data_IF_676368533376
#
_entry.id   IF_676368533376
#
_cell.length_a   1.000
_cell.length_b   1.000
_cell.length_c   1.000
_cell.angle_alpha   90.00
_cell.angle_beta   90.00
_cell.angle_gamma   90.00
#
_symmetry.space_group_name_H-M   'P 1'
#
loop_
_entity.id
_entity.type
_entity.pdbx_description
1 polymer ?
#
# COMPACT_ATOMS: atom_id res chain seq x y z
N UNK A 1 19.94 21.95 9.92
CA UNK A 1 20.28 21.43 9.11
C UNK A 1 19.86 20.42 9.39
N UNK A 2 19.07 19.64 8.53
CA UNK A 2 17.94 18.55 8.34
C UNK A 2 18.65 17.10 7.37
N UNK A 3 19.09 16.16 7.58
CA UNK A 3 19.65 14.89 7.18
C UNK A 3 18.50 15.04 6.09
N UNK A 4 18.98 15.21 5.14
CA UNK A 4 18.40 15.18 3.44
C UNK A 4 19.31 14.22 3.14
N UNK A 5 18.43 12.79 3.07
CA UNK A 5 18.03 11.44 2.72
C UNK A 5 18.75 11.53 0.99
N UNK A 6 19.77 11.39 1.13
CA UNK A 6 20.35 11.42 -0.77
C UNK A 6 20.89 10.18 -0.38
N UNK A 7 19.87 9.13 -0.82
CA UNK A 7 20.32 7.39 -0.89
C UNK A 7 19.51 6.48 -1.06
N UNK A 8 18.00 7.19 -1.40
CA UNK A 8 17.02 6.54 -1.93
C UNK A 8 17.25 6.71 -3.53
N UNK A 9 16.80 5.37 -4.30
CA UNK A 9 17.44 5.77 -5.85
C UNK A 9 16.11 6.18 -6.58
N UNK A 10 16.85 8.12 -7.46
CA UNK A 10 15.53 8.76 -7.95
C UNK A 10 14.89 7.54 -8.86
N UNK A 11 13.75 7.08 -8.33
CA UNK A 11 12.52 6.95 -9.58
C UNK A 11 11.97 8.00 -10.11
N UNK A 12 12.10 8.29 -11.18
CA UNK A 12 11.34 8.67 -12.35
C UNK A 12 9.86 8.83 -12.72
N UNK A 13 9.36 8.03 -11.23
CA UNK A 13 7.66 7.76 -11.69
C UNK A 13 7.08 8.25 -10.29
N UNK A 14 6.02 8.88 -10.03
CA UNK A 14 5.03 9.84 -9.10
C UNK A 14 6.09 10.83 -8.22
N UNK A 15 5.68 11.53 -7.72
CA UNK A 15 6.17 12.45 -6.47
C UNK A 15 5.85 12.01 -5.33
N UNK A 16 7.07 11.57 -4.97
CA UNK A 16 7.35 11.12 -3.69
C UNK A 16 6.74 12.33 -2.76
N UNK A 17 5.51 11.87 -2.58
CA UNK A 17 4.75 13.03 -1.41
C UNK A 17 5.26 12.66 0.08
N UNK A 18 5.91 13.09 0.54
CA UNK A 18 6.32 13.12 1.70
C UNK A 18 6.65 12.05 2.83
N UNK A 19 8.03 11.48 2.74
CA UNK A 19 8.23 10.88 4.14
C UNK A 19 7.86 11.92 5.46
N UNK A 20 6.76 12.15 5.49
CA UNK A 20 6.85 12.66 7.06
C UNK A 20 7.05 11.81 8.80
N UNK A 21 7.82 12.20 9.28
CA UNK A 21 8.18 11.93 10.52
C UNK A 21 7.18 12.73 11.29
N UNK A 22 6.39 12.92 11.82
CA UNK A 22 5.23 14.12 12.67
C UNK A 22 5.91 13.70 14.21
N UNK A 23 6.78 14.32 14.80
CA UNK A 23 6.88 14.49 16.60
C UNK A 23 7.01 13.08 17.63
N UNK A 24 6.59 11.82 16.99
CA UNK A 24 6.77 10.68 17.41
C UNK A 24 7.02 9.56 16.36
N UNK A 25 8.43 9.51 15.90
CA UNK A 25 9.29 8.74 15.42
C UNK A 25 9.03 7.42 13.90
N UNK A 26 7.68 7.99 13.87
CA UNK A 26 7.09 6.67 12.42
C UNK A 26 7.14 7.64 11.50
N UNK A 27 8.17 6.52 10.61
CA UNK A 27 8.47 7.07 9.08
C UNK A 27 7.20 6.41 8.71
N UNK A 28 6.51 7.56 7.66
CA UNK A 28 5.31 7.01 7.13
C UNK A 28 5.31 7.26 5.42
N UNK A 29 4.87 6.39 4.17
CA UNK A 29 5.42 6.79 3.18
C UNK A 29 3.68 6.98 2.73
N UNK A 30 3.55 7.61 1.90
CA UNK A 30 2.04 8.31 1.15
C UNK A 30 2.77 8.29 -0.24
N UNK A 31 1.45 7.84 -0.69
CA UNK A 31 1.56 7.72 -2.18
C UNK A 31 -0.01 8.71 -2.47
N UNK A 32 -0.49 8.89 -3.61
CA UNK A 32 -1.70 9.11 -4.47
C UNK A 32 -2.73 9.84 -3.86
N UNK A 33 -2.32 11.15 -2.94
CA UNK A 33 -3.15 12.26 -2.65
C UNK A 33 -3.40 12.81 -3.59
N UNK A 34 -5.35 13.11 -3.37
CA UNK A 34 -5.72 14.27 -4.30
C UNK A 34 -4.94 15.40 -4.31
N UNK A 35 -4.54 15.64 -5.03
CA UNK A 35 -4.09 17.09 -5.06
C UNK A 35 -4.82 18.16 -5.84
N UNK A 36 -4.98 19.54 -5.47
CA UNK A 36 -5.69 20.61 -5.89
C UNK A 36 -4.96 21.53 -6.37
N UNK A 37 -4.80 21.16 -7.85
CA UNK A 37 -4.10 21.94 -8.58
C UNK A 37 -4.68 23.22 -9.64
N UNK A 38 -4.68 24.18 -9.37
CA UNK A 38 -5.56 24.99 -10.37
C UNK A 38 -6.52 25.17 -10.19
N UNK A 39 -7.57 24.94 -9.40
CA UNK A 39 -9.00 24.47 -9.49
C UNK A 39 -9.65 23.23 -9.66
N UNK A 40 -8.33 22.15 -10.08
CA UNK A 40 -9.38 20.85 -10.46
C UNK A 40 -8.73 20.00 -9.35
N UNK A 41 -9.43 19.12 -8.95
CA UNK A 41 -8.73 17.58 -8.62
C UNK A 41 -8.07 16.76 -9.40
N UNK A 42 -6.93 16.45 -8.76
CA UNK A 42 -6.11 15.47 -9.56
C UNK A 42 -5.56 13.92 -9.25
N UNK A 43 -5.64 13.24 -9.99
CA UNK A 43 -5.69 11.78 -8.78
C UNK A 43 -3.79 11.56 -9.71
N UNK A 44 -2.73 10.65 -8.97
CA UNK A 44 -1.89 10.32 -9.02
C UNK A 44 -2.17 8.68 -9.67
N UNK A 45 -1.98 8.63 -11.03
CA UNK A 45 -2.83 7.19 -12.07
C UNK A 45 -1.64 6.47 -11.30
N UNK A 46 -1.05 5.84 -10.07
CA UNK A 46 -0.18 4.86 -9.91
C UNK A 46 -0.78 3.10 -9.56
N UNK A 47 -0.67 2.30 -10.79
CA UNK A 47 -1.22 1.22 -10.81
C UNK A 47 -0.18 0.17 -10.44
N UNK A 48 0.72 0.36 -10.70
CA UNK A 48 2.55 -0.89 -10.77
C UNK A 48 3.50 -0.15 -9.92
N UNK A 49 3.74 -0.90 -8.46
CA UNK A 49 4.67 -0.50 -7.54
C UNK A 49 6.18 -1.23 -7.93
N UNK A 50 6.90 -1.30 -8.02
CA UNK A 50 8.22 -2.13 -7.85
C UNK A 50 8.87 -3.00 -7.12
N UNK A 51 9.01 -4.23 -7.47
CA UNK A 51 9.59 -4.99 -6.30
C UNK A 51 10.91 -4.36 -5.35
N UNK A 52 11.32 -3.28 -5.75
CA UNK A 52 12.35 -2.63 -5.00
C UNK A 52 11.43 -1.90 -4.00
N UNK A 53 10.67 -1.20 -4.40
CA UNK A 53 10.12 -0.17 -3.48
C UNK A 53 10.44 0.16 -2.09
N UNK A 54 10.39 -0.97 -0.95
CA UNK A 54 10.44 -0.35 0.01
C UNK A 54 11.89 -0.80 0.60
N UNK A 55 12.99 -0.93 -0.27
CA UNK A 55 14.21 -1.33 -0.23
C UNK A 55 15.10 -0.52 0.83
N UNK A 56 15.81 -0.53 1.85
CA UNK A 56 16.41 0.48 2.44
C UNK A 56 15.23 1.15 3.26
N UNK A 57 14.15 0.91 3.37
CA UNK A 57 13.43 1.89 4.34
C UNK A 57 13.00 0.82 5.95
N UNK A 58 13.91 0.57 6.59
CA UNK A 58 13.75 -0.25 7.76
C UNK A 58 13.31 0.58 8.91
N UNK A 59 12.88 2.01 8.71
CA UNK A 59 12.43 2.73 10.26
C UNK A 59 10.61 2.52 9.52
N UNK A 60 10.19 2.31 8.60
CA UNK A 60 9.20 2.20 7.41
C UNK A 60 7.86 1.59 8.55
N UNK A 61 7.14 2.37 9.27
CA UNK A 61 5.97 1.99 10.29
C UNK A 61 4.60 1.91 9.52
N UNK A 62 4.07 3.51 8.67
CA UNK A 62 3.06 3.50 7.92
C UNK A 62 3.08 3.30 6.37
N UNK A 63 2.25 3.07 5.70
CA UNK A 63 1.88 2.81 4.74
C UNK A 63 0.36 3.77 3.85
N UNK A 64 0.24 4.60 3.33
CA UNK A 64 -0.45 5.22 2.77
C UNK A 64 -0.48 5.83 1.31
N UNK A 65 -1.30 4.73 0.52
CA UNK A 65 -1.80 4.53 -0.70
C UNK A 65 -3.08 5.04 -1.42
N UNK A 66 -3.66 5.83 -0.75
CA UNK A 66 -5.05 5.94 -0.99
C UNK A 66 -5.21 6.66 -2.50
N UNK A 67 -6.49 6.38 -3.23
CA UNK A 67 -6.76 7.20 -4.42
C UNK A 67 -5.82 7.43 -5.35
N UNK A 68 -5.02 5.56 -5.01
CA UNK A 68 -4.25 5.70 -6.91
C UNK A 68 -5.42 4.38 -7.53
N UNK A 69 -4.67 3.89 -8.46
CA UNK A 69 -5.54 3.02 -9.51
C UNK A 69 -4.12 1.31 -9.15
N UNK A 70 -4.00 0.86 -7.59
CA UNK A 70 -3.63 0.06 -6.99
C UNK A 70 -4.78 -1.17 -6.78
N UNK A 71 -4.83 -2.22 -7.77
CA UNK A 71 -5.63 -3.38 -7.79
C UNK A 71 -5.06 -4.44 -7.00
N UNK A 72 -3.81 -4.67 -6.76
CA UNK A 72 -3.81 -5.75 -6.14
C UNK A 72 -2.34 -5.63 -5.06
N UNK A 73 -2.27 -6.28 -4.11
CA UNK A 73 -1.42 -5.99 -3.18
C UNK A 73 -0.14 -7.12 -3.88
N UNK A 74 0.60 -7.00 -4.48
CA UNK A 74 1.71 -7.89 -5.02
C UNK A 74 2.54 -8.69 -4.06
N UNK A 75 2.76 -9.91 -3.94
CA UNK A 75 3.37 -10.62 -2.83
C UNK A 75 4.60 -10.10 -2.93
N UNK A 76 5.33 -9.86 -4.15
CA UNK A 76 7.07 -9.52 -4.75
C UNK A 76 7.18 -8.23 -3.98
N UNK A 77 5.89 -7.23 -4.16
CA UNK A 77 6.51 -5.79 -3.11
C UNK A 77 6.12 -5.90 -1.87
N UNK A 78 4.85 -6.55 -1.40
CA UNK A 78 5.03 -6.11 0.34
C UNK A 78 5.00 -7.02 1.41
N UNK A 79 5.13 -8.50 0.70
CA UNK A 79 5.89 -9.73 1.88
C UNK A 79 6.62 -9.33 2.83
N UNK A 80 7.90 -8.65 2.35
CA UNK A 80 8.77 -8.47 3.37
C UNK A 80 8.86 -7.38 3.92
N UNK A 81 8.06 -6.33 3.58
CA UNK A 81 7.39 -5.05 4.99
C UNK A 81 6.26 -5.91 5.27
N UNK A 82 5.72 -6.45 5.08
CA UNK A 82 4.39 -6.05 6.02
C UNK A 82 4.43 -6.70 7.24
N UNK A 83 5.37 -7.54 7.92
CA UNK A 83 5.74 -7.63 9.60
C UNK A 83 6.09 -6.50 10.30
N UNK A 84 6.90 -5.87 9.32
CA UNK A 84 7.31 -3.92 10.39
C UNK A 84 6.83 -3.03 10.14
N UNK A 85 5.89 -3.21 9.31
CA UNK A 85 4.49 -1.69 9.41
C UNK A 85 3.25 -2.57 10.21
N UNK A 86 2.89 -1.10 10.86
CA UNK A 86 1.82 -1.06 12.44
C UNK A 86 0.74 -0.55 11.33
N UNK A 87 0.72 -0.02 10.32
CA UNK A 87 -0.35 0.97 9.46
C UNK A 87 -0.20 0.86 7.91
N UNK A 88 -1.22 -0.16 7.15
CA UNK A 88 -2.08 0.03 6.02
C UNK A 88 -3.02 0.45 5.42
N UNK A 89 -2.71 1.40 4.84
CA UNK A 89 -4.15 2.31 4.20
C UNK A 89 -3.93 2.21 2.62
N UNK A 90 -5.09 1.92 1.90
CA UNK A 90 -5.51 1.83 0.53
C UNK A 90 -6.83 2.20 0.50
N UNK A 91 -7.37 3.29 0.85
CA UNK A 91 -8.85 3.63 0.52
C UNK A 91 -8.86 4.25 -1.20
N UNK A 92 -10.11 3.98 -1.41
CA UNK A 92 -10.34 4.84 -2.94
C UNK A 92 -9.50 3.76 -3.99
N UNK A 93 -9.15 2.66 -3.89
CA UNK A 93 -8.50 2.16 -4.92
C UNK A 93 -9.34 1.02 -5.43
N UNK A 94 -9.46 -0.13 -6.49
CA UNK A 94 -10.16 -0.85 -6.79
C UNK A 94 -9.33 -2.59 -6.57
N UNK A 95 -9.91 -3.02 -5.35
CA UNK A 95 -8.65 -3.56 -4.70
C UNK A 95 -9.52 -5.05 -5.10
N UNK A 96 -8.80 -5.77 -6.04
CA UNK A 96 -9.28 -6.98 -6.22
C UNK A 96 -8.50 -8.20 -5.61
N UNK A 97 -9.38 -8.64 -4.79
CA UNK A 97 -8.77 -9.94 -4.06
C UNK A 97 -9.40 -11.28 -4.49
N UNK A 98 -8.62 -11.36 -5.93
CA UNK A 98 -7.93 -12.70 -7.19
C UNK A 98 -7.60 -13.75 -5.96
N UNK A 99 -7.02 -14.79 -6.89
CA UNK A 99 -5.73 -15.65 -6.44
C UNK A 99 -4.36 -15.36 -6.08
N UNK A 100 -3.99 -13.80 -7.17
CA UNK A 100 -2.81 -13.39 -6.38
C UNK A 100 -2.66 -12.97 -5.51
N UNK A 101 -3.87 -12.96 -4.12
CA UNK A 101 -3.73 -12.48 -3.05
C UNK A 101 -4.18 -13.15 -2.53
N UNK A 102 -3.89 -14.17 -2.42
CA UNK A 102 -3.81 -15.72 -1.86
C UNK A 102 -2.89 -15.70 -0.57
N UNK A 103 -1.55 -15.13 -1.09
CA UNK A 103 -0.53 -15.05 0.01
C UNK A 103 -0.61 -14.43 0.98
N UNK A 104 -1.49 -13.51 1.45
CA UNK A 104 -2.34 -13.03 2.31
C UNK A 104 -2.17 -13.75 3.69
N UNK A 105 -3.42 -14.68 3.43
CA UNK A 105 -3.63 -15.75 3.89
C UNK A 105 -2.59 -16.26 5.01
N UNK A 106 -1.59 -16.35 4.60
CA UNK A 106 -0.35 -17.46 5.26
C UNK A 106 0.63 -16.03 5.65
N UNK A 107 0.11 -14.72 5.65
CA UNK A 107 1.07 -13.74 6.52
C UNK A 107 0.14 -13.21 7.78
N UNK A 108 1.01 -12.23 8.88
CA UNK A 108 0.71 -11.86 9.22
C UNK A 108 0.35 -9.86 8.83
N UNK A 109 -1.06 -10.10 9.54
CA UNK A 109 -1.60 -8.21 8.58
C UNK A 109 -0.68 -7.18 9.86
N UNK A 110 -0.72 -5.76 9.73
CA UNK A 110 -0.30 -5.01 10.10
C UNK A 110 -1.55 -4.65 11.02
N UNK A 111 -1.54 -3.93 12.66
CA UNK A 111 -2.26 -3.62 13.59
C UNK A 111 -3.80 -3.09 12.79
N UNK A 112 -3.32 -2.32 12.14
CA UNK A 112 -4.10 -1.22 11.54
C UNK A 112 -4.30 -1.29 10.10
N UNK A 113 -5.21 -2.37 9.44
CA UNK A 113 -5.48 -2.54 8.26
C UNK A 113 -6.86 -1.75 7.83
N UNK A 114 -6.57 -0.33 6.78
CA UNK A 114 -7.82 -0.07 5.80
C UNK A 114 -7.58 -0.58 4.41
N UNK A 115 -8.11 -1.82 4.36
CA UNK A 115 -8.09 -1.95 3.34
C UNK A 115 -9.59 -3.25 2.74
N UNK A 116 -10.30 -2.77 1.86
CA UNK A 116 -11.15 -3.58 1.60
C UNK A 116 -11.15 -3.92 0.22
N UNK A 117 -11.82 -5.34 -0.05
CA UNK A 117 -11.63 -5.55 -1.53
C UNK A 117 -12.89 -5.09 -2.07
N UNK A 118 -13.07 -4.52 -3.37
CA UNK A 118 -13.68 -3.82 -4.19
C UNK A 118 -14.52 -5.16 -5.21
N UNK A 119 -13.48 -6.24 -5.27
CA UNK A 119 -13.41 -7.13 -6.38
C UNK A 119 -13.04 -8.42 -5.84
N UNK A 120 -13.02 -9.88 -6.08
CA UNK A 120 -14.66 -9.89 -6.96
C UNK A 120 -15.73 -9.51 -6.19
N UNK A 121 -17.12 -9.70 -6.88
CA UNK A 121 -18.38 -9.08 -6.03
C UNK A 121 -19.06 -10.14 -4.73
N UNK A 122 -17.94 -11.08 -4.85
CA UNK A 122 -18.36 -12.32 -3.68
C UNK A 122 -17.72 -11.43 -2.16
N UNK A 123 -16.80 -11.09 -2.62
CA UNK A 123 -15.78 -10.23 -1.27
C UNK A 123 -15.88 -8.94 -1.64
N UNK A 124 -17.07 -8.17 -2.19
CA UNK A 124 -16.90 -6.63 -2.09
C UNK A 124 -17.12 -6.21 -0.90
N UNK A 125 -16.19 -4.98 -0.10
CA UNK A 125 -16.64 -4.95 0.84
C UNK A 125 -15.94 -5.34 2.57
N UNK A 126 -15.10 -6.50 1.97
CA UNK A 126 -14.52 -7.33 2.85
C UNK A 126 -13.01 -7.04 2.70
N UNK A 127 -12.44 -7.20 4.67
CA UNK A 127 -11.58 -6.63 4.76
C UNK A 127 -10.22 -7.78 4.49
N UNK A 128 -9.22 -6.88 4.15
CA UNK A 128 -8.20 -8.29 3.53
C UNK A 128 -7.60 -9.58 5.43
N UNK A 129 -7.77 -8.23 5.91
CA UNK A 129 -7.94 -9.43 7.20
C UNK A 129 -8.56 -10.02 8.00
N UNK A 130 -9.72 -10.12 7.21
CA UNK A 130 -10.72 -11.59 7.61
C UNK A 130 -10.42 -12.29 6.00
N UNK A 131 -9.46 -12.24 5.07
CA UNK A 131 -9.38 -13.07 4.44
C UNK A 131 -8.74 -14.01 4.47
N UNK A 132 -9.33 -15.67 4.80
CA UNK A 132 -8.74 -16.81 4.64
C UNK A 132 -8.90 -17.81 3.04
N UNK A 133 -8.06 -18.59 3.78
CA UNK A 133 -7.84 -19.79 2.42
C UNK A 133 -9.10 -19.99 1.98
N UNK A 134 -10.14 -20.10 2.50
CA UNK A 134 -11.39 -21.08 2.11
C UNK A 134 -11.85 -19.62 1.24
N UNK A 135 -11.24 -18.66 1.07
CA UNK A 135 -12.04 -17.19 -0.47
C UNK A 135 -11.45 -18.08 -1.36
N UNK A 136 -10.18 -18.60 -1.07
CA UNK A 136 -9.29 -18.67 -2.22
C UNK A 136 -9.55 -20.21 -2.80
N UNK A 137 -10.36 -21.25 -2.12
CA UNK A 137 -10.31 -22.36 -2.49
C UNK A 137 -10.06 -23.29 -4.10
N UNK A 138 -10.76 -22.44 -4.76
CA UNK A 138 -10.85 -22.33 -6.57
C UNK A 138 -9.61 -21.87 -7.13
N UNK A 139 -8.45 -21.30 -6.37
CA UNK A 139 -6.71 -21.26 -6.89
C UNK A 139 -6.44 -21.79 -6.85
N UNK A 140 -6.85 -23.30 -6.61
CA UNK A 140 -6.12 -24.70 -6.39
C UNK A 140 -5.85 -25.68 -8.14
#
# INVERSE_FOLDING_TARGET
MLPCWCGAKVWRVAQLLELTAPENYEVRLKIGLMLFQNGMLIWNKISTLPDDLFTNMPELKNIEFSYTNIVVLQESVFRNIMPQIGYLYLKGNEIDCNCQMKWLTTISKPQYTQVECTKPKALEGLSIEDLTSKHFAHCE
#
